data_IF_943314383892
#
_entry.id   IF_943314383892
#
_cell.length_a   1.000
_cell.length_b   1.000
_cell.length_c   1.000
_cell.angle_alpha   90.00
_cell.angle_beta   90.00
_cell.angle_gamma   90.00
#
_symmetry.space_group_name_H-M   'P 1'
#
loop_
_entity.id
_entity.type
_entity.pdbx_description
1 polymer ?
#
# COMPACT_ATOMS: atom_id res chain seq x y z
N UNK A 1 -3.34 -28.01 2.85
CA UNK A 1 -3.17 -27.67 1.41
C UNK A 1 -3.57 -26.07 1.16
N UNK A 2 -2.64 -25.59 0.78
CA UNK A 2 -2.87 -23.46 0.69
C UNK A 2 -3.41 -23.24 -0.85
N UNK A 3 -4.75 -23.12 -0.95
CA UNK A 3 -4.71 -22.41 -2.36
C UNK A 3 -4.43 -21.62 -3.43
N UNK A 4 -3.71 -20.12 -2.11
CA UNK A 4 -3.31 -19.53 -2.76
C UNK A 4 -1.82 -19.66 -3.60
N UNK A 5 -1.07 -20.59 -3.02
CA UNK A 5 -0.10 -21.19 -3.55
C UNK A 5 -0.04 -22.25 -4.48
N UNK A 6 -1.13 -22.82 -4.59
CA UNK A 6 -1.59 -23.66 -5.92
C UNK A 6 -1.46 -22.94 -7.35
N UNK A 7 -2.21 -21.39 -7.27
CA UNK A 7 -2.42 -20.75 -8.34
C UNK A 7 -1.17 -20.13 -8.43
N UNK A 8 -0.35 -19.96 -8.05
CA UNK A 8 1.14 -19.69 -8.18
C UNK A 8 1.84 -21.03 -9.80
N UNK A 9 1.19 -22.15 -9.38
CA UNK A 9 1.79 -23.42 -10.26
C UNK A 9 1.47 -23.04 -11.67
N UNK A 10 0.14 -21.95 -12.07
CA UNK A 10 -0.41 -21.57 -12.75
C UNK A 10 0.34 -20.70 -13.49
N UNK A 11 0.98 -19.93 -12.78
CA UNK A 11 1.63 -18.43 -13.40
C UNK A 11 1.17 -17.27 -13.47
N UNK A 12 -0.35 -17.52 -12.12
CA UNK A 12 -0.83 -16.31 -11.48
C UNK A 12 -0.57 -15.90 -10.14
N UNK A 13 -0.51 -14.60 -10.27
CA UNK A 13 0.16 -14.22 -9.10
C UNK A 13 -1.13 -13.32 -8.02
N UNK A 14 -0.80 -13.88 -6.95
CA UNK A 14 -2.23 -13.03 -5.94
C UNK A 14 -1.89 -11.77 -5.45
N UNK A 15 -2.26 -10.96 -5.50
CA UNK A 15 -1.95 -9.51 -4.76
C UNK A 15 -3.07 -9.18 -3.76
N UNK A 16 -2.76 -8.92 -2.54
CA UNK A 16 -3.77 -8.50 -1.36
C UNK A 16 -4.29 -7.15 -2.01
N UNK A 17 -5.63 -6.23 -1.85
CA UNK A 17 -6.57 -5.48 -2.33
C UNK A 17 -6.70 -4.64 -0.58
N UNK A 18 -5.94 -4.28 -0.39
CA UNK A 18 -5.48 -3.62 0.96
C UNK A 18 -4.19 -3.34 1.26
N UNK A 19 -4.14 -2.02 2.25
CA UNK A 19 -3.04 -1.32 3.07
C UNK A 19 -3.52 -0.52 3.86
N UNK A 20 -3.01 -1.11 5.41
CA UNK A 20 -2.99 0.08 6.62
C UNK A 20 -1.73 -0.08 7.12
N UNK A 21 -1.74 0.82 8.24
CA UNK A 21 -0.38 0.35 8.62
C UNK A 21 -0.54 -0.10 10.55
N UNK A 22 -2.38 -0.69 10.40
CA UNK A 22 -2.40 -1.61 11.34
C UNK A 22 -1.72 -3.25 10.80
N UNK A 23 -2.09 -3.41 9.35
CA UNK A 23 -1.50 -4.49 9.06
C UNK A 23 -0.10 -4.94 8.79
N UNK A 24 0.47 -3.73 8.78
CA UNK A 24 1.80 -3.11 8.28
C UNK A 24 2.51 -4.08 10.47
N UNK A 25 2.08 -2.95 11.82
CA UNK A 25 2.46 -3.04 12.59
C UNK A 25 2.09 -4.64 13.47
N UNK A 26 1.53 -4.84 12.97
CA UNK A 26 0.55 -6.14 13.57
C UNK A 26 1.25 -7.71 13.21
N UNK A 27 2.51 -7.01 11.89
CA UNK A 27 2.91 -8.29 11.22
C UNK A 27 2.02 -9.06 9.50
N UNK A 28 0.71 -8.39 9.93
CA UNK A 28 -0.55 -9.47 9.15
C UNK A 28 0.70 -9.56 7.84
N UNK A 29 0.45 -7.87 7.01
CA UNK A 29 1.44 -8.39 5.47
C UNK A 29 2.60 -9.16 5.38
N UNK A 30 3.46 -9.31 6.20
CA UNK A 30 4.73 -10.20 6.62
C UNK A 30 3.64 -11.54 6.23
N UNK A 31 3.61 -12.02 7.38
CA UNK A 31 2.86 -13.39 7.41
C UNK A 31 1.33 -13.63 5.64
N UNK A 32 1.02 -12.77 5.69
CA UNK A 32 0.64 -13.14 3.77
C UNK A 32 1.09 -13.23 3.03
N UNK A 33 2.57 -12.73 3.56
CA UNK A 33 3.55 -12.81 1.78
C UNK A 33 3.96 -14.53 2.56
N UNK A 34 4.80 -14.73 3.15
CA UNK A 34 5.54 -16.28 3.84
C UNK A 34 4.52 -17.10 4.03
N UNK A 35 3.46 -17.22 4.18
CA UNK A 35 2.16 -18.57 4.67
C UNK A 35 1.11 -18.62 3.55
N UNK A 36 0.54 -17.38 2.95
CA UNK A 36 -0.08 -17.36 1.92
C UNK A 36 0.61 -17.00 0.37
N UNK A 37 1.77 -16.39 0.41
CA UNK A 37 2.55 -15.96 -1.17
C UNK A 37 1.41 -14.73 -1.65
N UNK A 38 1.25 -13.78 -0.84
CA UNK A 38 1.05 -12.74 -1.40
C UNK A 38 2.17 -12.06 -2.20
N UNK A 39 1.94 -11.70 -3.40
CA UNK A 39 3.21 -11.29 -4.20
C UNK A 39 3.27 -9.77 -4.76
N UNK A 40 2.39 -9.21 -4.07
CA UNK A 40 1.95 -7.61 -4.07
C UNK A 40 1.08 -7.22 -3.70
N UNK A 41 0.41 -5.49 -3.54
CA UNK A 41 -0.36 -4.89 -2.97
C UNK A 41 -1.20 -4.04 -3.76
N UNK A 42 -2.06 -3.85 -3.59
CA UNK A 42 -3.04 -2.78 -4.39
C UNK A 42 -3.13 -1.47 -3.54
N UNK A 43 -3.44 -0.63 -3.83
CA UNK A 43 -3.71 0.79 -2.60
C UNK A 43 -5.25 1.67 -3.72
N UNK A 44 -5.97 1.94 -2.39
CA UNK A 44 -6.77 3.22 -3.24
C UNK A 44 -7.16 4.04 -2.54
N UNK A 45 -7.59 5.36 -2.92
CA UNK A 45 -8.42 6.26 -1.79
C UNK A 45 -9.56 5.45 -0.68
N UNK A 46 -10.19 4.73 -1.69
CA UNK A 46 -11.44 4.00 -0.46
C UNK A 46 -10.61 3.40 0.83
N UNK A 47 -9.68 2.33 0.22
CA UNK A 47 -8.88 1.67 1.29
C UNK A 47 -8.03 2.88 2.31
N UNK A 48 -7.18 3.73 1.93
CA UNK A 48 -7.02 4.29 3.17
C UNK A 48 -7.74 6.02 3.59
N UNK A 49 -8.65 5.57 3.12
CA UNK A 49 -9.79 6.17 3.81
C UNK A 49 -10.29 6.00 5.24
N UNK A 50 -10.59 4.00 4.77
CA UNK A 50 -10.98 3.37 5.77
C UNK A 50 -9.67 3.06 6.39
N UNK A 51 -8.44 2.84 6.27
CA UNK A 51 -7.39 2.99 7.04
C UNK A 51 -7.37 3.50 7.84
N UNK A 52 -7.00 5.11 7.12
CA UNK A 52 -6.66 6.33 8.54
C UNK A 52 -8.06 6.22 9.15
N UNK A 53 -9.49 6.52 9.04
CA UNK A 53 -10.75 6.94 9.97
C UNK A 53 -10.95 5.59 10.58
N UNK A 54 -10.72 4.96 10.79
CA UNK A 54 -10.82 3.52 12.22
C UNK A 54 -9.14 2.43 12.81
N UNK A 55 -8.05 3.45 12.55
CA UNK A 55 -6.82 2.88 12.62
C UNK A 55 -6.14 3.39 13.85
N UNK A 56 -6.11 3.01 14.73
CA UNK A 56 -5.73 3.80 15.93
C UNK A 56 -4.13 4.16 16.02
N UNK A 57 -3.41 3.54 15.26
CA UNK A 57 -1.25 3.76 14.39
C UNK A 57 -1.68 5.23 13.83
N UNK A 58 -2.49 5.99 13.41
CA UNK A 58 -2.59 6.93 12.71
C UNK A 58 -2.96 8.20 13.83
N UNK A 59 -3.70 7.61 15.05
CA UNK A 59 -3.71 9.19 15.83
C UNK A 59 -2.82 10.19 16.10
N UNK A 60 -1.26 9.71 16.26
CA UNK A 60 -0.62 10.21 16.89
C UNK A 60 0.28 11.25 15.59
N UNK A 61 0.42 10.75 14.52
CA UNK A 61 0.53 11.45 13.25
C UNK A 61 -0.23 12.55 12.80
N UNK A 62 -1.60 12.09 12.97
CA UNK A 62 -3.08 12.58 12.20
C UNK A 62 -2.68 13.85 13.52
N UNK A 63 -2.74 14.02 14.57
CA UNK A 63 -2.65 14.84 16.33
C UNK A 63 -1.36 15.96 15.34
N UNK A 64 -0.01 15.65 15.56
CA UNK A 64 1.25 15.82 14.76
C UNK A 64 0.62 17.47 13.19
N UNK A 65 0.00 16.17 12.42
CA UNK A 65 -0.48 17.04 11.08
C UNK A 65 -1.49 18.22 10.98
N UNK A 66 -2.32 18.18 12.19
CA UNK A 66 -3.55 18.89 12.25
C UNK A 66 -2.58 20.07 12.85
N UNK A 67 -1.69 20.26 13.19
CA UNK A 67 -1.06 21.69 13.86
C UNK A 67 -0.34 21.91 12.73
N UNK A 68 0.14 21.27 11.57
CA UNK A 68 1.07 21.97 10.65
C UNK A 68 0.03 22.88 9.65
N UNK A 69 1.16 23.97 9.23
CA UNK A 69 -0.02 24.34 7.86
C UNK A 69 0.55 23.78 6.36
N UNK A 70 -0.56 22.52 6.33
CA UNK A 70 -0.40 21.48 4.85
C UNK A 70 -2.11 21.58 4.45
N UNK A 71 -2.14 21.49 3.36
CA UNK A 71 -3.43 20.97 2.66
C UNK A 71 -3.90 19.72 3.41
N UNK A 72 -4.98 19.47 2.93
CA UNK A 72 -5.38 17.99 3.29
C UNK A 72 -4.67 17.35 2.52
N UNK A 73 -5.01 16.84 1.40
CA UNK A 73 -3.73 16.30 0.42
C UNK A 73 -2.42 15.72 0.84
N UNK A 74 -1.19 16.74 1.16
CA UNK A 74 -0.85 16.93 1.49
C UNK A 74 -0.22 15.84 3.16
N UNK A 75 -1.47 15.80 4.30
CA UNK A 75 -1.36 15.82 4.67
C UNK A 75 -2.05 14.20 5.16
N UNK A 76 -2.73 13.83 4.00
CA UNK A 76 -3.00 12.50 3.45
C UNK A 76 -1.44 11.98 2.61
N UNK A 77 -1.32 12.10 1.77
CA UNK A 77 0.30 11.96 1.33
C UNK A 77 1.09 11.79 2.58
N UNK A 78 1.64 12.95 3.09
CA UNK A 78 2.50 12.70 4.82
C UNK A 78 2.08 11.07 5.37
N UNK A 79 0.80 10.72 5.59
CA UNK A 79 0.36 9.60 6.59
C UNK A 79 0.32 8.42 5.24
N UNK A 80 -0.06 8.22 4.16
CA UNK A 80 -0.08 7.06 3.41
C UNK A 80 1.67 6.77 2.59
N UNK A 81 2.53 7.89 2.07
CA UNK A 81 3.49 7.71 1.48
C UNK A 81 4.31 6.15 2.53
N UNK A 82 4.19 7.01 3.83
CA UNK A 82 5.51 5.82 4.89
C UNK A 82 4.70 4.84 4.63
N UNK A 83 3.56 4.13 4.74
CA UNK A 83 2.94 3.02 4.61
C UNK A 83 3.31 2.24 3.23
N UNK A 84 2.68 2.54 2.19
CA UNK A 84 3.96 2.09 0.98
C UNK A 84 4.77 2.23 1.10
N UNK A 85 5.92 2.92 1.58
CA UNK A 85 6.92 2.52 1.35
C UNK A 85 7.95 1.62 2.52
N UNK A 86 6.78 1.24 3.51
CA UNK A 86 6.85 0.11 4.65
C UNK A 86 7.04 -1.24 3.80
N UNK A 87 5.57 -1.47 2.93
CA UNK A 87 5.17 -2.42 2.21
C UNK A 87 5.95 -2.48 0.78
N UNK A 88 6.68 -1.94 0.50
CA UNK A 88 7.55 -1.64 -0.44
C UNK A 88 9.14 -2.88 0.07
N UNK A 89 9.48 -2.08 0.98
CA UNK A 89 10.37 -2.93 1.54
C UNK A 89 10.56 -4.17 2.39
N UNK A 90 9.30 -4.50 3.08
CA UNK A 90 9.42 -5.98 2.98
C UNK A 90 9.03 -6.55 2.18
N UNK A 91 8.11 -6.00 0.90
CA UNK A 91 8.20 -6.77 -0.62
C UNK A 91 9.25 -7.03 -1.31
N UNK A 92 10.12 -6.15 -1.10
CA UNK A 92 11.89 -5.49 -1.86
C UNK A 92 12.32 -7.47 -2.44
N UNK A 93 12.74 -7.97 -1.28
CA UNK A 93 13.04 -9.77 -1.35
C UNK A 93 12.52 -9.96 -2.52
N UNK A 94 11.20 -10.25 -2.71
CA UNK A 94 10.72 -10.71 -3.37
C UNK A 94 10.86 -10.19 -4.82
N UNK A 95 10.40 -9.10 -4.90
CA UNK A 95 10.62 -8.39 -6.04
C UNK A 95 12.37 -8.19 -6.76
N UNK A 96 13.45 -8.41 -6.32
CA UNK A 96 14.70 -8.91 -6.68
C UNK A 96 14.82 -10.34 -6.84
N UNK A 97 14.25 -11.30 -6.52
CA UNK A 97 14.43 -12.82 -6.27
C UNK A 97 13.66 -12.90 -7.94
N UNK A 98 12.71 -12.37 -8.15
CA UNK A 98 11.60 -12.26 -8.95
C UNK A 98 12.07 -11.60 -10.54
N UNK A 99 13.20 -11.35 -10.01
CA UNK A 99 13.96 -10.42 -11.46
C UNK A 99 13.08 -9.36 -11.92
N UNK A 100 12.38 -8.99 -11.05
CA UNK A 100 11.68 -7.44 -11.17
C UNK A 100 9.77 -7.71 -11.70
N UNK A 101 9.51 -9.01 -11.79
CA UNK A 101 8.31 -9.57 -12.27
C UNK A 101 7.13 -9.47 -10.54
N UNK A 102 7.31 -9.51 -10.00
CA UNK A 102 6.49 -9.55 -8.61
C UNK A 102 6.97 -8.21 -7.43
N UNK A 103 6.57 -8.29 -6.10
CA UNK A 103 6.69 -7.73 -5.01
C UNK A 103 6.41 -6.12 -5.22
N UNK A 104 5.41 -5.69 -5.84
CA UNK A 104 4.92 -4.60 -5.98
C UNK A 104 3.96 -3.94 -4.91
N UNK A 105 3.88 -2.38 -4.56
CA UNK A 105 2.98 -1.93 -4.02
C UNK A 105 2.38 -0.82 -4.84
N UNK A 106 0.85 -0.52 -5.54
CA UNK A 106 0.40 0.32 -5.90
C UNK A 106 0.07 1.16 -5.01
N UNK A 107 0.55 2.90 -5.69
CA UNK A 107 -0.16 4.00 -5.16
C UNK A 107 -1.06 4.44 -5.68
N UNK A 108 -1.74 5.34 -5.87
CA UNK A 108 -2.82 5.91 -7.09
C UNK A 108 -2.55 7.16 -6.48
N UNK A 109 -2.30 8.23 -7.99
CA UNK A 109 -2.86 9.58 -7.93
C UNK A 109 -4.04 10.17 -7.65
N UNK A 110 -3.97 11.43 -7.12
CA UNK A 110 -5.14 12.24 -6.87
C UNK A 110 -6.13 12.07 -7.99
N UNK A 111 -7.97 11.46 -7.85
CA UNK A 111 -8.63 10.97 -8.20
C UNK A 111 -9.10 12.35 -9.40
N UNK A 112 -9.03 13.52 -8.74
CA UNK A 112 -9.47 14.82 -9.38
C UNK A 112 -8.44 14.90 -10.93
N UNK A 113 -7.42 14.12 -11.01
CA UNK A 113 -6.61 14.30 -12.33
C UNK A 113 -6.80 13.22 -12.94
N UNK A 114 -7.95 12.64 -13.23
CA UNK A 114 -8.16 11.86 -14.40
C UNK A 114 -8.22 11.69 -15.59
N UNK A 115 -8.98 13.13 -15.61
CA UNK A 115 -9.26 13.67 -17.18
C UNK A 115 -7.68 14.67 -17.20
N UNK A 116 -7.18 15.01 -16.38
CA UNK A 116 -5.77 15.72 -16.59
C UNK A 116 -4.62 14.92 -16.91
N UNK A 117 -4.02 14.98 -17.82
CA UNK A 117 -2.97 14.20 -18.75
C UNK A 117 -1.65 14.49 -17.98
N UNK A 118 -1.31 15.95 -18.19
CA UNK A 118 -0.09 16.50 -17.59
C UNK A 118 -0.16 16.70 -16.04
N UNK A 119 -1.31 16.65 -15.66
CA UNK A 119 -1.27 16.87 -13.68
C UNK A 119 -1.18 15.62 -13.55
N UNK A 120 -1.80 14.14 -14.85
CA UNK A 120 -1.78 12.83 -13.64
C UNK A 120 0.27 12.64 -13.67
N UNK A 121 0.87 13.13 -14.94
CA UNK A 121 2.14 13.04 -15.25
C UNK A 121 3.07 13.47 -14.40
N UNK A 122 2.19 15.09 -14.25
CA UNK A 122 3.46 15.36 -13.23
C UNK A 122 2.89 15.11 -11.44
N UNK A 123 1.76 14.13 -11.25
CA UNK A 123 1.90 13.75 -9.72
C UNK A 123 2.46 12.30 -9.45
N UNK A 124 2.90 11.74 -10.55
CA UNK A 124 3.67 10.15 -10.65
C UNK A 124 4.78 10.21 -10.89
#
# INVERSE_FOLDING_TARGET
>A
MNPLLQVRQHGQQIWLDNLSRTLLEEGHLARLVADDGVAGVTTNPAIFHKAISGGRYYEDDLATLKQQPLSAEARYEALVIPDVQRACDLLAPLHRDSGGSAGYVSLEVSPALAHDADGTVAAG
#
